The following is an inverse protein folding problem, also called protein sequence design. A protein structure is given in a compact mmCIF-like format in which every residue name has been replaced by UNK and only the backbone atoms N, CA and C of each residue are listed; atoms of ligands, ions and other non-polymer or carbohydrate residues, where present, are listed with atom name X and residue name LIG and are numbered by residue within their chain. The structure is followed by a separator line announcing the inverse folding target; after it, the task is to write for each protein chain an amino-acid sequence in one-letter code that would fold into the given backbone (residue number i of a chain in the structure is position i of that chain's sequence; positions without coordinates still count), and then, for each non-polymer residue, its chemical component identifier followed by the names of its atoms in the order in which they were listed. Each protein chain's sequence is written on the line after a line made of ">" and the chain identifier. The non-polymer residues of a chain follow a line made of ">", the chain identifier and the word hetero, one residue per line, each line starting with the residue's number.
data_IF_980902279536
#
_entry.id   IF_980902279536
#
_cell.length_a   1.000
_cell.length_b   1.000
_cell.length_c   1.000
_cell.angle_alpha   90.00
_cell.angle_beta   90.00
_cell.angle_gamma   90.00
#
_symmetry.space_group_name_H-M   'P 1'
#
loop_
_entity.id
_entity.type
_entity.pdbx_description
1 polymer ?
#
# COMPACT_ATOMS: atom_id res chain seq x y z
N UNK A 1 -26.75 -2.72 -26.01
CA UNK A 1 -25.39 -2.06 -24.98
C UNK A 1 -25.69 -0.73 -24.94
N UNK A 2 -25.51 -0.46 -23.52
CA UNK A 2 -26.37 0.50 -23.04
C UNK A 2 -24.87 1.51 -23.00
N UNK A 3 -25.28 2.58 -23.32
CA UNK A 3 -24.23 3.98 -23.62
C UNK A 3 -23.33 4.65 -22.29
N UNK A 4 -23.99 3.96 -21.20
CA UNK A 4 -23.19 4.17 -20.16
C UNK A 4 -21.79 3.19 -19.69
N UNK A 5 -22.38 1.99 -20.62
CA UNK A 5 -20.87 1.17 -20.83
C UNK A 5 -19.99 1.75 -21.80
N UNK A 6 -19.97 2.51 -22.43
CA UNK A 6 -19.02 2.97 -23.00
C UNK A 6 -18.02 4.12 -22.81
N UNK A 7 -18.99 5.18 -22.09
CA UNK A 7 -18.01 6.07 -21.59
C UNK A 7 -17.52 5.61 -20.25
N UNK A 8 -17.81 4.57 -19.67
CA UNK A 8 -17.28 4.09 -18.89
C UNK A 8 -15.84 3.12 -19.21
N UNK A 9 -15.89 2.51 -20.02
CA UNK A 9 -14.98 1.36 -20.77
C UNK A 9 -13.42 2.83 -21.38
N UNK A 10 -14.33 4.03 -21.85
CA UNK A 10 -13.71 5.52 -22.33
C UNK A 10 -13.05 5.83 -21.14
N UNK A 11 -13.31 5.81 -20.03
CA UNK A 11 -12.79 6.36 -19.04
C UNK A 11 -11.47 5.47 -18.21
N UNK A 12 -11.73 4.09 -18.43
CA UNK A 12 -10.89 3.34 -18.00
C UNK A 12 -9.35 3.49 -18.78
N UNK A 13 -9.93 3.37 -20.43
CA UNK A 13 -9.10 3.20 -21.55
C UNK A 13 -8.11 4.39 -20.96
N UNK A 14 -8.41 5.95 -21.09
CA UNK A 14 -8.11 7.09 -20.49
C UNK A 14 -7.05 6.89 -19.43
N UNK A 15 -7.40 6.46 -18.37
CA UNK A 15 -6.43 6.24 -17.04
C UNK A 15 -5.54 5.34 -17.48
N UNK A 16 -5.60 4.20 -18.54
CA UNK A 16 -4.27 3.31 -19.11
C UNK A 16 -3.53 4.44 -19.72
N UNK A 17 -4.10 4.96 -21.14
CA UNK A 17 -3.70 5.60 -21.60
C UNK A 17 -3.09 6.72 -21.35
N UNK A 18 -3.07 7.68 -20.32
CA UNK A 18 -2.47 8.54 -19.22
C UNK A 18 -1.32 8.18 -18.61
N UNK A 19 -1.67 6.77 -18.11
CA UNK A 19 -0.30 5.77 -17.57
C UNK A 19 0.62 5.06 -18.29
N UNK A 20 0.50 5.62 -20.06
CA UNK A 20 1.23 5.32 -20.87
C UNK A 20 1.90 6.64 -21.89
N UNK A 21 0.87 7.56 -21.91
CA UNK A 21 1.34 8.77 -22.56
C UNK A 21 2.06 10.06 -21.73
N UNK A 22 1.46 9.71 -20.52
CA UNK A 22 2.65 10.80 -19.98
C UNK A 22 3.93 11.15 -20.40
N UNK A 23 4.33 12.55 -20.71
CA UNK A 23 5.23 12.91 -20.69
C UNK A 23 6.03 12.94 -19.31
N UNK A 24 7.27 12.08 -19.76
CA UNK A 24 8.72 12.39 -18.65
C UNK A 24 8.15 13.17 -17.60
N UNK A 25 7.09 13.64 -16.71
CA UNK A 25 6.96 14.68 -15.33
C UNK A 25 8.22 13.15 -14.38
N UNK A 26 8.73 13.94 -13.52
CA UNK A 26 9.87 13.26 -12.75
C UNK A 26 8.87 12.13 -11.89
N UNK A 27 9.54 10.84 -11.80
CA UNK A 27 9.38 9.84 -11.12
C UNK A 27 8.02 9.98 -10.04
N UNK A 28 7.13 9.52 -9.51
CA UNK A 28 5.98 9.94 -8.17
C UNK A 28 7.09 9.84 -7.02
N UNK A 29 7.91 9.24 -6.81
CA UNK A 29 8.75 9.02 -5.80
C UNK A 29 9.59 10.29 -5.65
N UNK A 30 10.76 10.86 -7.07
CA UNK A 30 11.41 11.84 -6.47
C UNK A 30 10.51 13.33 -6.70
N UNK A 31 9.23 13.33 -7.05
CA UNK A 31 8.49 14.51 -6.46
C UNK A 31 7.60 14.01 -4.81
N UNK A 32 7.73 12.93 -4.77
CA UNK A 32 7.50 12.78 -2.57
C UNK A 32 8.71 13.14 -2.10
N UNK A 33 10.25 12.91 -2.46
CA UNK A 33 11.61 13.25 -1.93
C UNK A 33 11.22 14.74 -1.86
N UNK A 34 11.20 15.02 -2.67
CA UNK A 34 11.46 16.90 -3.39
C UNK A 34 10.66 17.43 -2.23
N UNK A 35 9.41 17.41 -2.00
CA UNK A 35 8.49 17.60 -1.59
C UNK A 35 8.77 17.44 0.59
N UNK A 36 9.56 16.52 0.34
CA UNK A 36 9.87 15.76 2.15
C UNK A 36 10.88 16.89 2.35
N UNK A 37 11.87 16.57 1.60
CA UNK A 37 12.95 17.73 1.60
C UNK A 37 12.59 19.33 1.75
N UNK A 38 11.53 19.83 1.20
CA UNK A 38 10.57 21.15 1.43
C UNK A 38 10.03 20.87 2.58
N UNK A 39 9.67 19.87 3.42
CA UNK A 39 8.87 19.99 4.55
C UNK A 39 9.54 19.72 5.87
N UNK A 40 11.52 19.41 5.39
CA UNK A 40 12.56 19.13 6.19
C UNK A 40 12.95 20.32 6.54
N UNK A 41 12.96 21.04 5.43
CA UNK A 41 13.51 22.24 5.16
C UNK A 41 13.15 23.70 5.68
N UNK A 42 11.53 23.21 6.21
CA UNK A 42 11.22 24.34 7.29
C UNK A 42 11.50 24.01 8.68
N UNK A 43 11.50 25.71 9.11
CA UNK A 43 11.89 25.69 10.61
C UNK A 43 11.01 24.72 11.50
N UNK A 44 12.01 24.13 12.18
CA UNK A 44 10.78 23.06 13.63
C UNK A 44 10.86 23.78 14.49
N UNK A 45 8.95 23.42 14.40
CA UNK A 45 8.49 23.89 15.89
C UNK A 45 8.22 23.57 16.48
N UNK A 46 8.68 23.66 17.63
CA UNK A 46 8.66 23.20 18.69
C UNK A 46 6.86 23.04 19.49
N UNK A 47 6.83 21.65 20.12
CA UNK A 47 4.94 21.82 20.33
C UNK A 47 4.57 22.62 21.27
N UNK A 48 5.54 24.16 21.88
CA UNK A 48 5.20 24.45 22.85
C UNK A 48 5.11 25.68 21.84
N UNK A 49 5.45 26.18 21.12
CA UNK A 49 5.71 27.28 19.95
C UNK A 49 4.40 27.10 19.01
N UNK A 50 3.78 25.60 18.86
CA UNK A 50 2.66 25.18 18.09
C UNK A 50 1.93 25.56 18.64
N UNK A 51 1.58 24.89 19.83
CA UNK A 51 0.40 25.64 20.81
C UNK A 51 0.40 26.86 20.89
N UNK A 52 1.33 27.81 21.01
CA UNK A 52 0.93 29.64 21.19
C UNK A 52 0.76 29.66 19.70
N UNK A 53 1.33 29.48 18.77
CA UNK A 53 0.51 30.20 17.15
C UNK A 53 -0.45 29.46 16.75
N UNK A 54 -1.06 28.28 17.43
CA UNK A 54 -2.64 27.71 17.56
C UNK A 54 -3.36 28.66 17.82
N UNK A 55 -2.94 29.02 19.63
CA UNK A 55 -3.84 29.76 20.27
C UNK A 55 -4.16 31.50 19.91
N UNK A 56 -3.27 31.79 19.27
CA UNK A 56 -3.34 33.12 18.23
C UNK A 56 -3.83 33.02 17.12
N UNK A 57 -4.19 31.99 16.33
CA UNK A 57 -4.84 31.36 15.20
C UNK A 57 -4.17 31.69 13.85
N UNK A 58 -2.47 31.68 14.28
CA UNK A 58 -0.95 32.09 13.49
C UNK A 58 -0.78 30.85 13.02
N UNK A 59 -1.12 29.49 13.26
CA UNK A 59 -0.58 28.37 12.33
C UNK A 59 -1.18 28.35 11.26
N UNK A 60 0.02 28.17 10.34
CA UNK A 60 -0.16 27.79 8.86
C UNK A 60 -0.81 26.12 9.03
N UNK A 61 -0.91 25.73 7.70
CA UNK A 61 -1.16 24.27 7.26
C UNK A 61 -0.11 23.79 7.27
N UNK A 62 1.01 24.53 6.41
CA UNK A 62 2.65 24.08 6.27
C UNK A 62 3.05 23.84 7.48
N UNK A 63 3.18 24.68 8.39
CA UNK A 63 3.71 24.87 9.93
C UNK A 63 2.96 23.37 10.40
N UNK A 64 1.93 23.63 10.69
CA UNK A 64 1.11 21.93 10.98
C UNK A 64 1.69 20.89 10.59
N UNK A 65 2.23 20.61 9.14
CA UNK A 65 3.02 19.38 8.61
C UNK A 65 4.27 19.59 8.93
N UNK A 66 5.04 20.22 8.45
CA UNK A 66 6.42 20.46 9.30
C UNK A 66 6.33 20.07 10.71
N UNK A 67 5.93 20.30 11.79
CA UNK A 67 5.75 20.40 13.03
C UNK A 67 5.23 18.55 13.05
N UNK A 68 4.62 17.95 12.44
CA UNK A 68 3.82 16.97 12.65
C UNK A 68 5.19 16.11 12.07
N UNK A 69 5.62 16.39 10.95
CA UNK A 69 6.68 15.48 10.17
C UNK A 69 7.78 15.45 10.85
N UNK A 70 8.28 16.34 11.48
CA UNK A 70 9.87 16.60 12.31
C UNK A 70 9.64 15.60 13.44
N UNK A 71 8.85 16.00 14.19
CA UNK A 71 8.50 15.21 15.08
C UNK A 71 7.96 13.61 15.09
N UNK A 72 7.47 13.77 14.01
CA UNK A 72 7.21 11.76 13.94
C UNK A 72 8.91 11.54 13.12
N UNK A 73 9.74 12.05 12.65
CA UNK A 73 11.05 11.49 12.39
C UNK A 73 11.87 11.26 13.47
N UNK A 74 11.59 12.67 14.06
CA UNK A 74 12.54 12.21 15.80
C UNK A 74 12.12 11.01 16.18
N UNK A 75 10.96 10.62 16.84
CA UNK A 75 10.57 9.48 17.06
C UNK A 75 10.40 8.03 16.77
N UNK A 76 10.88 8.51 15.35
CA UNK A 76 11.17 7.63 14.35
C UNK A 76 12.57 6.93 14.36
N UNK A 77 13.86 7.70 15.15
CA UNK A 77 14.88 7.59 15.36
C UNK A 77 15.34 6.59 16.37
N UNK A 78 14.27 6.83 17.16
CA UNK A 78 14.01 6.12 18.61
C UNK A 78 13.83 4.35 18.12
N UNK A 79 14.71 3.13 18.99
CA UNK A 79 14.32 2.09 18.89
C UNK A 79 12.70 1.66 18.76
N UNK A 80 12.03 0.75 18.22
CA UNK A 80 10.69 0.26 18.49
C UNK A 80 10.78 0.05 19.88
N UNK A 81 10.98 -0.17 21.18
CA UNK A 81 10.84 -0.60 22.25
C UNK A 81 10.72 0.56 22.73
N UNK A 82 11.49 1.56 22.32
CA UNK A 82 11.67 3.17 23.52
C UNK A 82 10.97 4.01 22.13
N UNK A 83 10.03 3.30 21.37
CA UNK A 83 8.51 4.39 21.15
C UNK A 83 7.45 4.20 21.43
N UNK A 84 7.74 3.94 23.29
CA UNK A 84 6.60 3.82 24.16
C UNK A 84 5.75 4.92 23.95
N UNK A 85 4.78 5.25 25.24
CA UNK A 85 3.96 6.41 24.62
C UNK A 85 4.41 7.21 25.48
N UNK A 86 5.74 8.52 24.90
CA UNK A 86 6.44 9.40 24.83
C UNK A 86 5.76 10.38 25.06
N UNK A 87 5.50 11.16 26.54
CA UNK A 87 4.48 12.41 26.62
C UNK A 87 4.38 13.28 25.52
N UNK A 88 5.69 13.39 24.77
CA UNK A 88 6.10 13.88 23.57
C UNK A 88 5.01 14.02 22.50
N UNK A 89 4.38 12.35 21.75
CA UNK A 89 3.59 12.03 20.93
C UNK A 89 2.63 11.86 21.46
N UNK A 90 1.91 11.83 23.12
CA UNK A 90 0.87 11.83 23.51
C UNK A 90 0.15 13.47 23.37
N UNK A 91 -0.82 13.36 22.80
CA UNK A 91 -2.00 14.38 22.36
C UNK A 91 -1.69 15.22 21.40
N UNK A 92 -0.44 15.28 20.46
CA UNK A 92 -0.06 15.75 19.24
C UNK A 92 -1.31 15.93 18.27
N UNK A 93 -1.71 14.99 18.04
CA UNK A 93 -2.72 14.27 16.86
C UNK A 93 -3.81 14.82 17.33
N UNK A 94 -4.27 14.94 18.74
CA UNK A 94 -5.52 15.69 19.80
C UNK A 94 -5.32 16.86 19.47
N UNK A 95 -4.42 17.88 19.59
CA UNK A 95 -4.16 19.16 19.76
C UNK A 95 -4.24 19.79 18.27
N UNK A 96 -4.00 18.94 17.04
CA UNK A 96 -3.82 19.38 16.10
C UNK A 96 -5.12 19.12 14.99
N UNK A 97 -5.98 17.91 15.86
CA UNK A 97 -7.22 17.90 15.35
C UNK A 97 -8.83 19.17 15.93
N UNK A 98 -7.75 19.67 17.20
CA UNK A 98 -8.39 20.96 17.77
C UNK A 98 -8.51 22.34 17.13
N UNK A 99 -7.35 22.36 16.99
CA UNK A 99 -7.07 23.11 15.85
C UNK A 99 -7.34 23.57 14.53
N UNK A 100 -7.18 22.32 13.59
CA UNK A 100 -8.37 22.26 12.71
C UNK A 100 -9.72 22.18 12.96
N UNK A 101 -10.54 21.96 13.69
CA UNK A 101 -11.94 22.42 14.20
C UNK A 101 -11.99 23.78 14.14
N UNK A 102 -11.30 24.53 14.97
CA UNK A 102 -11.40 25.59 15.35
C UNK A 102 -11.02 27.13 14.55
N UNK A 103 -10.36 26.49 13.44
CA UNK A 103 -10.36 26.89 12.44
C UNK A 103 -11.09 27.23 10.97
N UNK A 104 -12.60 26.64 11.68
CA UNK A 104 -13.82 27.11 10.53
C UNK A 104 -13.64 26.76 9.51
N UNK A 105 -13.24 25.37 9.31
CA UNK A 105 -13.74 24.77 8.14
C UNK A 105 -13.02 25.00 6.37
N UNK A 106 -12.97 26.36 6.45
CA UNK A 106 -12.20 27.44 5.58
C UNK A 106 -10.95 26.71 5.32
N UNK A 107 -9.99 26.41 5.89
CA UNK A 107 -8.79 25.79 5.80
C UNK A 107 -9.13 24.13 5.35
N UNK A 108 -10.21 24.03 5.02
CA UNK A 108 -10.74 23.06 4.12
C UNK A 108 -10.27 22.61 2.56
N UNK A 109 -10.15 23.63 2.16
CA UNK A 109 -10.51 23.47 0.62
C UNK A 109 -8.64 24.10 -0.08
N UNK A 110 -7.77 24.28 0.34
CA UNK A 110 -6.21 24.46 0.08
C UNK A 110 -4.97 23.90 0.42
N UNK A 111 -5.45 23.29 1.73
CA UNK A 111 -4.31 22.30 2.70
C UNK A 111 -5.00 21.03 3.72
N UNK A 112 -6.21 21.27 3.83
CA UNK A 112 -6.47 19.89 4.94
C UNK A 112 -6.63 18.76 5.12
N UNK A 113 -5.59 18.20 3.88
CA UNK A 113 -6.00 16.72 3.92
C UNK A 113 -4.88 16.07 2.53
N UNK A 114 -3.43 16.54 2.29
CA UNK A 114 -3.02 16.00 1.17
C UNK A 114 -2.14 15.47 2.02
N UNK A 115 -2.00 14.14 1.41
CA UNK A 115 -1.84 12.62 1.60
C UNK A 115 -0.28 12.16 2.60
N UNK A 116 0.42 13.33 2.90
CA UNK A 116 1.71 13.85 3.47
C UNK A 116 1.35 13.98 5.18
N UNK A 117 0.27 15.05 5.15
CA UNK A 117 -0.45 15.73 6.03
C UNK A 117 -1.09 14.53 6.94
N UNK A 118 -1.86 13.77 6.04
CA UNK A 118 -2.97 12.76 6.54
C UNK A 118 -2.34 11.40 6.81
N UNK A 119 -0.85 11.54 6.15
CA UNK A 119 0.30 10.12 6.60
C UNK A 119 1.09 10.75 7.92
N UNK A 120 1.19 11.71 8.38
CA UNK A 120 1.83 12.57 9.64
C UNK A 120 0.70 12.11 10.58
N UNK A 121 -0.52 12.83 10.18
CA UNK A 121 -1.12 12.94 11.39
C UNK A 121 -1.85 11.22 12.31
N UNK A 122 -1.87 10.93 11.01
CA UNK A 122 -2.57 9.13 11.87
C UNK A 122 -1.69 8.57 12.41
N UNK A 123 -0.21 8.74 12.09
CA UNK A 123 0.52 8.20 13.10
C UNK A 123 0.59 8.43 14.78
N UNK A 124 0.51 9.70 15.34
CA UNK A 124 -0.38 10.26 16.16
C UNK A 124 -1.40 10.01 16.48
N UNK A 125 -2.75 9.76 15.86
CA UNK A 125 -4.03 9.25 16.16
C UNK A 125 -4.18 8.29 16.75
N UNK A 126 -3.07 6.68 16.09
CA UNK A 126 -2.94 5.90 16.41
C UNK A 126 -2.06 5.20 17.77
N UNK A 127 -0.97 6.12 17.72
CA UNK A 127 -0.12 6.01 19.18
C UNK A 127 -1.23 6.61 20.42
N UNK A 128 -2.10 7.41 20.39
CA UNK A 128 -2.70 8.01 21.17
C UNK A 128 -4.18 7.15 20.86
N UNK A 129 -4.26 5.86 20.60
CA UNK A 129 -5.93 5.21 20.35
C UNK A 129 -6.82 6.43 19.91
N UNK A 130 -6.78 7.13 19.04
CA UNK A 130 -7.56 8.01 18.74
C UNK A 130 -8.19 7.86 17.38
N UNK A 131 -8.05 6.69 16.61
CA UNK A 131 -8.40 6.16 15.46
C UNK A 131 -10.04 6.61 15.37
N UNK A 132 -10.85 6.22 16.55
CA UNK A 132 -12.29 6.10 16.24
C UNK A 132 -12.86 7.86 16.08
N UNK A 133 -12.42 8.64 16.28
CA UNK A 133 -12.30 10.12 16.18
C UNK A 133 -12.72 9.95 14.02
N UNK A 134 -11.21 9.40 13.84
CA UNK A 134 -11.22 9.69 12.25
C UNK A 134 -12.66 8.76 11.32
N UNK A 135 -12.66 7.77 12.34
CA UNK A 135 -13.75 6.49 11.77
C UNK A 135 -15.01 7.35 11.80
N UNK A 136 -15.33 7.79 12.49
CA UNK A 136 -16.41 8.80 12.98
C UNK A 136 -16.79 9.84 11.91
N UNK A 137 -16.01 10.16 11.83
CA UNK A 137 -15.84 11.54 10.50
C UNK A 137 -16.06 11.06 9.18
N UNK A 138 -15.21 10.17 8.63
CA UNK A 138 -15.16 9.42 7.75
C UNK A 138 -16.49 8.81 7.49
N UNK A 139 -17.11 8.00 7.96
CA UNK A 139 -18.26 7.75 8.34
C UNK A 139 -19.47 8.70 8.19
N UNK A 140 -19.67 10.06 8.78
CA UNK A 140 -20.16 10.92 8.14
C UNK A 140 -19.78 11.77 7.06
N UNK A 141 -18.67 12.05 6.71
CA UNK A 141 -18.66 12.81 5.57
C UNK A 141 -18.99 11.93 4.34
N UNK A 142 -19.03 10.64 4.26
CA UNK A 142 -18.89 9.02 3.34
C UNK A 142 -20.73 9.53 3.41
N UNK A 143 -21.56 9.51 4.75
CA UNK A 143 -23.05 9.00 4.01
C UNK A 143 -23.15 11.20 3.67
N UNK A 144 -22.57 12.01 3.55
CA UNK A 144 -23.23 13.61 3.16
C UNK A 144 -23.01 13.54 2.06
N UNK A 145 -23.94 13.54 0.73
CA UNK A 145 -24.05 13.79 -0.20
C UNK A 145 -23.62 15.13 -0.93
N UNK A 146 -23.27 16.10 0.23
CA UNK A 146 -22.77 17.58 -0.13
C UNK A 146 -21.48 18.14 0.25
N UNK A 147 -20.79 17.18 -0.56
CA UNK A 147 -18.74 17.39 -0.63
C UNK A 147 -18.63 18.08 0.24
N UNK A 148 -18.28 18.25 1.02
CA UNK A 148 -17.07 18.88 1.28
C UNK A 148 -15.57 19.37 1.82
N UNK A 149 -15.10 18.04 1.23
CA UNK A 149 -13.89 17.24 1.58
C UNK A 149 -12.86 17.67 0.08
N UNK A 150 -11.60 17.88 0.16
CA UNK A 150 -10.57 17.65 -1.24
C UNK A 150 -10.43 16.13 -1.49
N UNK A 151 -11.18 15.34 -2.69
CA UNK A 151 -10.96 13.81 -3.17
C UNK A 151 -9.40 12.87 -2.62
N UNK A 152 -8.79 13.81 -2.95
CA UNK A 152 -7.62 13.11 -2.89
C UNK A 152 -6.61 12.50 -1.62
N UNK A 153 -7.73 13.87 -0.12
CA UNK A 153 -7.09 13.41 1.27
C UNK A 153 -8.09 12.62 1.84
N UNK A 154 -8.90 11.97 1.65
CA UNK A 154 -10.33 11.13 1.94
C UNK A 154 -9.91 10.02 1.66
N UNK A 155 -9.27 9.27 0.85
CA UNK A 155 -8.33 8.25 0.24
C UNK A 155 -7.57 7.41 1.00
N UNK A 156 -6.96 8.58 1.73
CA UNK A 156 -5.60 8.31 2.21
C UNK A 156 -5.71 7.91 3.56
N UNK A 157 -6.95 8.41 4.27
CA UNK A 157 -6.96 8.09 5.70
C UNK A 157 -6.90 6.54 6.02
N UNK A 158 -7.87 5.94 5.67
CA UNK A 158 -7.79 4.36 5.68
C UNK A 158 -5.84 3.89 5.32
N UNK A 159 -5.77 4.25 4.15
CA UNK A 159 -4.38 3.50 3.92
C UNK A 159 -3.17 3.95 5.02
N UNK A 160 -3.25 5.51 5.44
CA UNK A 160 -2.38 6.27 6.42
C UNK A 160 -2.42 5.70 7.71
N UNK A 161 -3.82 5.17 8.19
CA UNK A 161 -4.09 4.79 9.61
C UNK A 161 -3.55 3.07 9.35
N UNK A 162 -3.46 2.49 8.54
CA UNK A 162 -3.04 1.24 8.14
C UNK A 162 -1.61 0.95 8.44
N UNK A 163 -0.77 2.08 7.37
CA UNK A 163 0.70 2.31 7.73
C UNK A 163 1.21 2.76 8.95
N UNK A 164 0.59 3.30 9.92
CA UNK A 164 0.73 3.82 10.92
C UNK A 164 0.60 2.71 12.21
N UNK A 165 -0.67 1.68 12.11
CA UNK A 165 -1.05 0.64 12.96
C UNK A 165 0.46 -0.51 12.54
N UNK A 166 0.88 -0.74 11.11
CA UNK A 166 2.13 -1.64 10.86
C UNK A 166 3.26 -0.64 11.75
N UNK A 167 3.17 0.77 11.66
CA UNK A 167 4.81 1.02 12.11
C UNK A 167 4.87 1.03 13.80
N UNK A 168 3.87 1.14 14.44
CA UNK A 168 3.31 1.02 15.94
C UNK A 168 3.18 -0.17 16.50
N UNK A 169 2.44 -1.15 15.72
CA UNK A 169 2.41 -2.38 16.25
C UNK A 169 3.75 -3.55 15.72
N UNK A 170 3.82 -3.01 14.97
CA UNK A 170 4.65 -4.51 14.17
C UNK A 170 4.21 -5.21 13.25
N UNK A 171 3.19 -5.62 13.51
CA UNK A 171 2.24 -6.59 13.41
C UNK A 171 1.49 -6.40 11.85
N UNK A 172 0.94 -7.19 11.08
CA UNK A 172 -0.31 -7.24 9.91
C UNK A 172 -1.27 -7.02 9.86
N UNK A 173 -1.80 -7.54 11.05
CA UNK A 173 -2.87 -8.35 11.82
C UNK A 173 -4.11 -6.73 12.09
N UNK A 174 -3.15 -5.88 12.80
CA UNK A 174 -4.57 -4.33 12.93
C UNK A 174 -4.70 -3.72 11.83
N UNK A 175 -3.32 -3.68 11.16
CA UNK A 175 -3.87 -3.18 9.76
C UNK A 175 -4.82 -3.48 9.03
N UNK A 176 -4.83 -5.02 9.04
CA UNK A 176 -5.96 -5.58 8.17
C UNK A 176 -6.78 -5.89 8.60
N UNK A 177 -7.13 -6.09 9.93
CA UNK A 177 -8.36 -5.39 10.47
C UNK A 177 -8.90 -4.21 10.06
N UNK A 178 -8.19 -3.05 9.85
CA UNK A 178 -8.95 -2.00 9.43
C UNK A 178 -9.35 -2.14 8.50
N UNK A 179 -8.40 -2.68 7.40
CA UNK A 179 -9.52 -2.71 6.10
C UNK A 179 -10.29 -3.47 5.97
N UNK A 180 -10.89 -4.54 7.02
CA UNK A 180 -11.80 -5.39 7.28
C UNK A 180 -13.18 -4.17 7.47
N UNK A 181 -12.91 -3.54 8.00
CA UNK A 181 -13.83 -2.64 9.21
C UNK A 181 -13.84 -1.50 8.06
N UNK A 182 -13.20 -1.09 7.10
CA UNK A 182 -13.43 -0.46 6.09
C UNK A 182 -14.56 -0.92 5.15
N UNK A 183 -14.18 -2.08 4.70
CA UNK A 183 -14.84 -2.93 3.61
C UNK A 183 -16.69 -3.24 4.26
N UNK A 184 -16.62 -3.39 5.37
CA UNK A 184 -17.87 -3.48 6.23
C UNK A 184 -18.69 -2.45 6.52
N UNK A 185 -17.76 -1.35 6.70
CA UNK A 185 -18.55 0.10 7.47
C UNK A 185 -18.70 1.01 6.41
N UNK A 186 -18.02 1.13 5.09
CA UNK A 186 -18.54 1.95 4.12
C UNK A 186 -19.33 1.62 3.10
N UNK A 187 -20.07 2.05 2.50
CA UNK A 187 -21.18 1.89 1.78
C UNK A 187 -21.42 3.13 0.70
N UNK A 188 -21.40 2.85 -0.97
CA UNK A 188 -21.76 3.73 -1.84
C UNK A 188 -20.72 3.79 -2.72
N UNK A 189 -20.78 5.20 -4.07
CA UNK A 189 -19.94 5.37 -4.68
C UNK A 189 -18.49 5.65 -4.35
N UNK A 190 -18.01 6.32 -3.23
CA UNK A 190 -16.90 6.83 -2.93
C UNK A 190 -15.95 5.42 -2.25
N UNK A 191 -16.46 4.60 -2.33
CA UNK A 191 -16.02 3.26 -1.34
C UNK A 191 -15.41 3.06 -2.34
N UNK A 192 -15.26 2.66 -3.56
CA UNK A 192 -14.22 2.43 -4.64
C UNK A 192 -12.66 2.96 -4.05
N UNK A 193 -12.33 4.08 -4.21
CA UNK A 193 -11.21 4.90 -4.16
C UNK A 193 -10.71 5.35 -2.36
N UNK A 194 -11.37 4.71 -1.37
CA UNK A 194 -11.36 4.70 -0.50
C UNK A 194 -10.52 2.97 0.18
N UNK A 195 -11.41 2.24 -0.44
CA UNK A 195 -10.77 0.60 -0.88
C UNK A 195 -9.39 0.65 -1.60
N UNK A 196 -9.39 1.20 -2.77
CA UNK A 196 -8.48 0.81 -3.34
C UNK A 196 -6.81 1.33 -2.86
N UNK A 197 -6.76 2.12 -2.40
CA UNK A 197 -5.49 3.33 -1.54
C UNK A 197 -5.72 2.06 0.08
N UNK A 198 -6.31 1.58 0.34
CA UNK A 198 -6.39 0.65 1.41
C UNK A 198 -5.75 -0.40 1.00
N UNK A 199 -6.59 -1.49 -0.07
CA UNK A 199 -6.00 -2.26 -0.88
C UNK A 199 -4.62 -2.53 -1.21
N UNK A 200 -4.38 -1.73 -2.10
CA UNK A 200 -2.65 -1.16 -2.45
C UNK A 200 -1.56 -1.48 -1.32
N UNK A 201 -2.52 -0.63 0.11
CA UNK A 201 -1.59 -0.46 1.66
C UNK A 201 -1.06 -2.12 1.84
N UNK A 202 -2.65 -2.74 1.74
CA UNK A 202 -2.56 -4.21 2.31
C UNK A 202 -1.43 -5.09 1.05
N UNK A 203 -1.62 -4.94 0.09
CA UNK A 203 -0.53 -5.75 -0.80
C UNK A 203 0.70 -5.33 -0.58
N UNK A 204 1.07 -4.59 -0.35
CA UNK A 204 2.53 -4.44 -0.12
C UNK A 204 2.72 -4.77 1.04
N UNK A 205 2.35 -4.69 2.17
CA UNK A 205 2.35 -5.24 3.71
C UNK A 205 2.53 -6.94 3.27
N UNK A 206 1.60 -7.58 2.35
CA UNK A 206 1.33 -8.93 2.71
C UNK A 206 2.72 -9.52 2.07
N UNK A 207 3.01 -8.79 0.65
CA UNK A 207 4.40 -8.81 -0.14
C UNK A 207 5.43 -9.28 0.76
N UNK A 208 5.66 -8.52 1.76
CA UNK A 208 6.61 -8.52 2.64
C UNK A 208 7.21 -10.13 2.75
N UNK A 209 8.42 -10.72 1.96
CA UNK A 209 8.52 -12.10 2.36
C UNK A 209 9.35 -12.68 3.76
N UNK A 210 9.22 -11.41 4.72
CA UNK A 210 10.32 -11.43 5.94
C UNK A 210 8.89 -12.13 7.05
N UNK A 211 7.38 -11.55 6.30
CA UNK A 211 6.74 -11.79 7.39
C UNK A 211 5.92 -12.78 7.71
N UNK A 212 6.16 -12.85 8.74
CA UNK A 212 5.46 -14.33 9.40
C UNK A 212 3.79 -14.63 9.05
N UNK A 213 3.42 -16.18 8.68
CA UNK A 213 1.82 -15.86 8.46
C UNK A 213 0.60 -15.92 9.34
N UNK A 214 0.00 -14.78 8.87
CA UNK A 214 -1.13 -14.51 9.54
C UNK A 214 -2.28 -14.88 9.74
N UNK A 215 -3.69 -14.49 9.76
CA UNK A 215 -4.86 -15.00 9.72
C UNK A 215 -5.21 -15.07 8.36
N UNK A 216 -5.72 -16.37 7.82
CA UNK A 216 -6.02 -16.41 6.79
C UNK A 216 -7.10 -15.25 6.20
N UNK A 217 -8.35 -15.16 7.29
CA UNK A 217 -9.57 -14.69 6.86
C UNK A 217 -9.13 -12.85 6.47
N UNK A 218 -8.01 -12.60 7.08
CA UNK A 218 -7.53 -11.09 6.62
C UNK A 218 -6.72 -11.27 5.12
N UNK A 219 -6.26 -12.45 4.62
CA UNK A 219 -5.76 -12.20 2.99
C UNK A 219 -7.15 -12.10 2.30
N UNK A 220 -8.09 -12.73 2.97
CA UNK A 220 -10.01 -12.74 2.12
C UNK A 220 -10.27 -11.36 2.13
N UNK A 221 -10.33 -10.64 3.04
CA UNK A 221 -10.22 -9.24 2.88
C UNK A 221 -9.68 -8.18 2.04
N UNK A 222 -8.37 -8.81 1.92
CA UNK A 222 -7.01 -8.02 0.74
C UNK A 222 -7.99 -8.38 -0.36
N UNK A 223 -8.34 -9.75 -0.58
CA UNK A 223 -8.97 -10.17 -1.95
C UNK A 223 -10.02 -9.17 -2.18
N UNK A 224 -11.30 -9.26 -1.29
CA UNK A 224 -12.57 -8.81 -1.69
C UNK A 224 -12.56 -7.34 -1.64
N UNK A 225 -11.22 -6.69 -1.17
CA UNK A 225 -11.01 -5.34 -1.55
C UNK A 225 -10.30 -5.37 -2.60
N UNK A 226 -9.51 -5.77 -3.37
CA UNK A 226 -9.36 -5.68 -4.51
C UNK A 226 -10.22 -5.82 -5.70
N UNK A 227 -11.24 -7.06 -5.50
CA UNK A 227 -12.75 -7.43 -5.90
C UNK A 227 -13.33 -6.31 -6.37
N UNK A 228 -13.27 -5.24 -4.83
CA UNK A 228 -14.68 -3.65 -4.77
C UNK A 228 -13.65 -2.48 -5.45
N UNK A 229 -12.57 -2.69 -5.66
CA UNK A 229 -11.73 -1.54 -6.13
C UNK A 229 -11.16 -1.51 -7.62
N UNK A 230 -11.51 -2.57 -8.05
CA UNK A 230 -11.48 -2.74 -9.80
C UNK A 230 -12.54 -3.58 -10.15
N UNK A 231 -12.71 -2.66 -11.81
CA UNK A 231 -14.20 -3.12 -12.55
C UNK A 231 -13.65 -5.03 -12.52
N UNK A 232 -14.77 -5.46 -12.71
CA UNK A 232 -15.55 -7.07 -12.89
C UNK A 232 -14.40 -7.17 -14.21
N UNK A 233 -13.64 -8.47 -14.31
CA UNK A 233 -13.19 -9.16 -15.99
C UNK A 233 -11.97 -8.29 -15.98
N UNK A 234 -11.67 -6.54 -15.67
CA UNK A 234 -10.24 -5.92 -15.98
C UNK A 234 -8.93 -6.94 -15.80
N UNK A 235 -8.17 -6.89 -16.65
CA UNK A 235 -7.13 -7.09 -16.79
C UNK A 235 -6.09 -6.68 -14.98
N UNK A 236 -6.33 -5.38 -14.90
CA UNK A 236 -5.46 -4.86 -13.50
C UNK A 236 -6.46 -5.66 -12.70
N UNK A 237 -7.44 -5.95 -11.95
CA UNK A 237 -7.87 -7.06 -11.69
C UNK A 237 -7.70 -8.47 -11.21
N UNK A 238 -7.51 -9.09 -12.60
CA UNK A 238 -6.73 -10.20 -12.60
C UNK A 238 -5.53 -9.73 -12.10
N UNK A 239 -4.63 -9.22 -12.79
CA UNK A 239 -3.12 -9.22 -11.90
C UNK A 239 -3.22 -9.24 -10.36
N UNK A 240 -4.11 -7.98 -10.03
CA UNK A 240 -3.78 -7.74 -8.84
C UNK A 240 -4.20 -9.11 -7.98
N UNK A 241 -5.25 -10.18 -8.19
CA UNK A 241 -5.80 -11.30 -7.34
C UNK A 241 -4.57 -12.28 -7.56
N UNK A 242 -4.02 -12.22 -8.78
CA UNK A 242 -3.32 -12.79 -9.01
C UNK A 242 -1.52 -13.20 -8.26
N UNK A 243 -1.18 -11.70 -8.19
CA UNK A 243 -0.32 -11.23 -7.09
C UNK A 243 -0.25 -11.53 -5.59
N UNK A 244 -1.71 -11.37 -5.22
CA UNK A 244 -1.95 -11.43 -4.15
C UNK A 244 -1.87 -12.69 -3.40
N UNK A 245 -2.20 -13.91 -4.61
CA UNK A 245 -2.26 -14.83 -4.12
C UNK A 245 -1.52 -15.78 -4.26
N UNK A 246 0.11 -15.16 -4.48
CA UNK A 246 1.38 -15.69 -4.38
C UNK A 246 1.75 -15.79 -2.83
N UNK A 247 0.94 -14.30 -1.95
CA UNK A 247 1.87 -13.92 -1.00
C UNK A 247 0.28 -14.66 0.16
N UNK A 248 -0.73 -15.42 -0.36
CA UNK A 248 -1.48 -15.79 0.60
C UNK A 248 -0.73 -17.07 1.71
N UNK A 249 -1.32 -17.18 3.11
CA UNK A 249 -0.69 -17.14 4.33
C UNK A 249 -0.38 -18.91 4.31
N UNK A 250 -1.47 -19.53 3.91
CA UNK A 250 -1.78 -21.24 3.61
C UNK A 250 -1.66 -21.35 2.71
N UNK A 251 -2.16 -20.99 1.53
CA UNK A 251 -2.61 -21.35 0.19
C UNK A 251 -2.40 -20.94 -1.14
N UNK A 252 -0.64 -20.31 -1.09
CA UNK A 252 -0.13 -19.42 -1.93
C UNK A 252 -0.61 -20.60 -3.14
N UNK A 253 -0.69 -19.38 -4.43
CA UNK A 253 -1.13 -20.00 -5.35
C UNK A 253 -0.75 -19.38 -6.39
N UNK A 254 0.16 -20.12 -7.71
CA UNK A 254 1.08 -19.33 -8.46
C UNK A 254 0.40 -19.93 -10.00
N UNK A 255 -1.04 -20.86 -10.01
CA UNK A 255 -1.31 -21.04 -11.29
C UNK A 255 -1.75 -19.60 -11.74
N UNK A 256 -2.41 -18.89 -10.85
CA UNK A 256 -3.29 -17.58 -11.31
C UNK A 256 -2.16 -16.42 -11.95
N UNK A 257 -1.24 -16.61 -11.38
CA UNK A 257 0.32 -15.48 -11.97
C UNK A 257 0.71 -16.44 -13.30
N UNK A 258 0.59 -17.74 -13.57
CA UNK A 258 0.96 -18.45 -14.58
C UNK A 258 0.22 -17.69 -15.54
N UNK A 259 -1.04 -18.35 -15.59
CA UNK A 259 -2.08 -17.80 -16.53
C UNK A 259 -2.48 -16.11 -16.86
N UNK A 260 -2.24 -15.47 -15.85
CA UNK A 260 -2.17 -13.84 -16.37
C UNK A 260 -1.05 -13.44 -16.78
N UNK A 261 0.48 -13.91 -16.78
CA UNK A 261 1.64 -14.01 -16.95
C UNK A 261 1.78 -13.40 -18.60
N UNK A 262 1.48 -13.99 -19.75
CA UNK A 262 1.46 -13.65 -20.84
C UNK A 262 0.51 -11.90 -21.12
N UNK A 263 -0.28 -11.81 -20.98
CA UNK A 263 -0.94 -10.32 -20.76
C UNK A 263 -0.14 -9.08 -19.51
N UNK A 264 -0.26 -9.43 -18.24
CA UNK A 264 1.30 -8.87 -17.76
C UNK A 264 2.45 -8.62 -18.34
N UNK A 265 3.08 -9.69 -18.71
CA UNK A 265 4.23 -9.13 -19.38
C UNK A 265 4.18 -8.10 -20.80
N UNK A 266 3.15 -8.76 -21.56
CA UNK A 266 2.87 -7.32 -22.68
C UNK A 266 3.07 -6.16 -22.03
N UNK A 267 2.16 -5.70 -21.35
CA UNK A 267 2.01 -4.44 -20.27
C UNK A 267 3.56 -4.05 -19.75
N UNK A 268 4.50 -4.86 -19.08
CA UNK A 268 5.65 -4.83 -18.72
C UNK A 268 6.61 -4.42 -19.68
N UNK A 269 6.72 -4.74 -20.84
CA UNK A 269 7.83 -4.47 -21.60
C UNK A 269 7.34 -3.36 -22.72
N UNK A 270 5.77 -2.59 -22.89
CA UNK A 270 5.52 -1.53 -22.92
C UNK A 270 6.15 -0.15 -22.01
N UNK A 271 6.55 -0.62 -20.63
CA UNK A 271 6.75 0.53 -19.76
C UNK A 271 7.91 0.51 -19.34
N UNK A 272 8.45 1.66 -19.34
CA UNK A 272 9.80 2.10 -19.04
C UNK A 272 10.03 2.39 -17.53
N UNK A 273 9.47 1.54 -16.65
CA UNK A 273 9.56 1.91 -15.37
C UNK A 273 9.60 0.83 -14.97
N UNK A 274 11.70 0.84 -14.53
CA UNK A 274 11.84 -0.21 -13.69
C UNK A 274 11.64 -0.89 -12.25
N UNK A 275 10.65 -0.16 -11.44
CA UNK A 275 10.47 -0.46 -10.61
C UNK A 275 8.75 -2.10 -10.60
N UNK A 276 8.26 -1.61 -11.98
CA UNK A 276 7.16 -2.16 -12.54
C UNK A 276 7.98 -3.53 -13.27
N UNK A 277 8.49 -3.54 -14.15
CA UNK A 277 9.67 -4.52 -14.44
C UNK A 277 9.79 -5.57 -13.25
N UNK A 278 10.93 -4.89 -12.32
CA UNK A 278 11.54 -5.93 -11.14
C UNK A 278 10.52 -6.66 -10.61
N UNK A 279 9.52 -5.53 -10.31
CA UNK A 279 8.07 -6.16 -9.44
C UNK A 279 7.74 -7.48 -9.91
N UNK A 280 7.22 -7.67 -11.56
CA UNK A 280 7.16 -8.43 -12.05
C UNK A 280 7.67 -9.51 -12.17
N UNK A 281 8.71 -9.53 -12.91
CA UNK A 281 10.20 -10.46 -12.60
C UNK A 281 10.04 -11.12 -10.91
N UNK A 282 10.17 -10.12 -9.74
CA UNK A 282 10.17 -10.79 -8.87
C UNK A 282 9.04 -11.55 -8.29
N UNK A 283 7.84 -11.25 -8.72
CA UNK A 283 6.25 -11.98 -8.56
C UNK A 283 6.66 -13.60 -9.48
N UNK A 284 7.50 -13.55 -10.75
CA UNK A 284 7.59 -14.63 -11.77
C UNK A 284 8.38 -15.35 -10.80
N UNK A 285 9.44 -14.87 -10.75
CA UNK A 285 10.53 -15.82 -9.84
C UNK A 285 9.98 -16.82 -8.22
N UNK A 286 9.09 -16.15 -7.50
CA UNK A 286 7.89 -16.69 -6.62
C UNK A 286 7.43 -17.86 -7.13
N UNK A 287 6.46 -17.22 -8.15
CA UNK A 287 5.59 -17.99 -8.97
C UNK A 287 6.28 -19.69 -9.25
N UNK A 288 7.41 -19.39 -10.05
CA UNK A 288 8.42 -20.43 -10.28
C UNK A 288 8.92 -21.60 -8.68
N UNK A 289 9.03 -20.85 -8.06
CA UNK A 289 9.42 -21.61 -6.75
C UNK A 289 8.24 -22.34 -6.19
N UNK A 290 6.84 -21.82 -6.04
CA UNK A 290 6.29 -22.25 -5.46
C UNK A 290 5.84 -23.26 -6.71
N UNK A 291 5.62 -23.13 -7.74
CA UNK A 291 5.18 -24.46 -8.73
C UNK A 291 6.02 -25.54 -8.99
N UNK A 292 7.89 -25.23 -8.14
CA UNK A 292 8.39 -26.25 -8.26
C UNK A 292 8.47 -27.43 -7.02
N UNK A 293 7.87 -26.15 -5.87
CA UNK A 293 7.70 -26.82 -4.62
C UNK A 293 5.98 -27.66 -5.19
N UNK A 294 5.32 -27.74 -5.61
CA UNK A 294 3.95 -28.22 -6.30
C UNK A 294 4.48 -29.04 -7.41
N UNK A 295 5.63 -29.91 -7.97
CA UNK A 295 6.12 -30.84 -8.63
C UNK A 295 5.31 -30.17 -9.99
N UNK A 296 5.32 -29.09 -10.24
CA UNK A 296 4.70 -28.66 -11.64
C UNK A 296 6.04 -27.96 -12.30
N UNK A 297 7.19 -28.82 -12.67
CA UNK A 297 8.35 -28.49 -13.18
C UNK A 297 8.10 -27.56 -14.61
N UNK A 298 7.83 -28.63 -15.73
CA UNK A 298 7.14 -27.70 -17.01
C UNK A 298 6.66 -26.31 -16.58
N UNK A 299 5.97 -26.17 -15.75
CA UNK A 299 5.03 -24.73 -15.96
C UNK A 299 6.41 -23.59 -14.98
N UNK A 300 7.15 -24.13 -13.72
CA UNK A 300 7.97 -23.27 -13.32
C UNK A 300 9.09 -23.03 -14.82
N UNK A 301 9.58 -24.36 -15.42
CA UNK A 301 10.88 -23.50 -16.20
C UNK A 301 10.36 -22.37 -17.32
N UNK A 302 8.81 -22.70 -17.76
CA UNK A 302 8.06 -21.78 -18.68
C UNK A 302 8.59 -20.03 -18.29
N UNK A 303 8.09 -20.04 -16.48
CA UNK A 303 8.54 -19.04 -16.33
C UNK A 303 9.92 -18.26 -16.01
N UNK A 304 10.74 -19.44 -15.91
CA UNK A 304 12.32 -18.84 -15.63
C UNK A 304 13.01 -18.75 -16.77
N UNK A 305 12.27 -19.20 -17.85
CA UNK A 305 12.64 -18.81 -19.26
C UNK A 305 12.01 -17.74 -20.01
N UNK A 306 11.05 -17.26 -19.23
CA UNK A 306 10.89 -16.17 -19.69
C UNK A 306 11.49 -15.20 -19.14
N UNK A 307 11.66 -15.04 -17.96
CA UNK A 307 12.34 -14.18 -16.95
C UNK A 307 14.17 -13.63 -17.61
N UNK A 308 14.28 -15.21 -17.50
CA UNK A 308 15.83 -15.26 -18.62
C UNK A 308 16.20 -14.27 -20.33
N UNK A 309 15.29 -14.88 -20.57
CA UNK A 309 14.92 -14.26 -22.28
C UNK A 309 14.50 -12.47 -21.94
N UNK A 310 13.42 -12.36 -21.41
CA UNK A 310 12.89 -11.26 -21.11
C UNK A 310 13.24 -9.76 -19.94
N UNK A 311 13.93 -10.51 -19.08
CA UNK A 311 14.11 -9.61 -17.46
C UNK A 311 15.84 -9.94 -17.08
N UNK A 312 15.91 -10.28 -18.06
CA UNK A 312 18.01 -10.71 -17.50
C UNK A 312 18.53 -9.84 -16.07
N UNK A 313 18.12 -8.71 -15.85
CA UNK A 313 18.31 -8.06 -14.68
C UNK A 313 17.76 -9.01 -13.73
N UNK A 314 16.77 -9.14 -13.45
CA UNK A 314 16.10 -9.69 -12.60
C UNK A 314 16.29 -11.35 -12.28
N UNK A 315 16.55 -12.08 -13.37
CA UNK A 315 16.90 -13.62 -13.28
C UNK A 315 18.58 -13.28 -13.10
N UNK A 316 19.17 -12.34 -13.24
CA UNK A 316 20.96 -12.69 -12.58
C UNK A 316 21.12 -12.60 -11.17
N UNK A 317 19.86 -12.02 -10.64
CA UNK A 317 19.62 -11.87 -8.71
C UNK A 317 18.86 -13.15 -8.61
N UNK A 318 18.83 -14.26 -8.86
CA UNK A 318 17.88 -15.01 -9.03
C UNK A 318 18.04 -16.11 -7.35
N UNK A 319 19.78 -16.07 -7.49
CA UNK A 319 20.29 -16.73 -6.14
C UNK A 319 19.89 -16.05 -4.82
N UNK A 320 19.84 -14.52 -5.03
CA UNK A 320 19.43 -13.92 -3.84
C UNK A 320 18.04 -14.31 -3.36
N UNK A 321 17.25 -14.00 -5.15
CA UNK A 321 15.63 -14.31 -4.58
C UNK A 321 15.33 -16.18 -3.93
N UNK A 322 16.16 -17.15 -4.14
CA UNK A 322 16.17 -18.10 -4.08
C UNK A 322 16.73 -17.64 -2.67
N UNK A 323 17.32 -17.46 -1.98
CA UNK A 323 17.91 -17.24 -0.65
C UNK A 323 16.68 -16.81 0.38
N UNK A 324 15.83 -15.64 -0.27
CA UNK A 324 14.58 -15.01 0.39
C UNK A 324 13.31 -16.07 0.60
N UNK A 325 13.50 -16.75 -0.92
CA UNK A 325 12.13 -17.81 -0.69
C UNK A 325 12.17 -18.77 -0.45
N UNK A 326 13.32 -19.41 0.33
CA UNK A 326 13.65 -20.41 1.00
C UNK A 326 13.40 -20.39 2.37
N UNK A 327 13.80 -19.19 2.52
CA UNK A 327 13.45 -18.43 3.99
C UNK A 327 12.10 -17.51 4.58
N UNK A 328 10.60 -17.92 3.18
CA UNK A 328 9.75 -17.60 3.08
C UNK A 328 8.82 -18.07 4.04
N UNK A 329 8.34 -17.70 5.57
CA UNK A 329 7.88 -18.70 6.42
C UNK A 329 6.02 -18.95 5.91
N UNK A 330 5.81 -18.11 5.03
CA UNK A 330 4.62 -18.27 3.84
C UNK A 330 4.54 -19.85 3.60
N UNK A 331 5.56 -19.89 2.82
CA UNK A 331 5.64 -21.30 1.97
C UNK A 331 6.60 -22.30 2.94
N UNK A 332 6.59 -22.38 4.47
CA UNK A 332 6.77 -23.37 5.01
C UNK A 332 5.86 -24.96 4.80
N UNK A 333 4.96 -24.40 4.54
CA UNK A 333 3.70 -25.96 4.65
C UNK A 333 3.71 -26.44 3.12
N UNK A 334 4.06 -25.72 2.13
CA UNK A 334 4.62 -26.15 0.86
C UNK A 334 6.37 -26.95 0.97
N UNK A 335 7.20 -26.43 1.41
CA UNK A 335 8.48 -27.00 1.78
C UNK A 335 8.21 -28.38 2.10
N UNK A 336 7.38 -28.21 3.30
CA UNK A 336 7.13 -29.79 3.94
C UNK A 336 6.48 -30.48 3.51
N UNK A 337 5.61 -30.47 2.59
CA UNK A 337 4.83 -31.36 1.54
C UNK A 337 5.88 -31.58 0.32
N UNK A 338 6.92 -30.96 0.30
CA UNK A 338 7.78 -31.32 -1.39
C UNK A 338 8.47 -32.72 -0.49
N UNK A 339 8.14 -33.36 -1.88
CA UNK A 339 9.34 -34.53 -2.11
C UNK A 339 10.18 -34.50 -2.97
N UNK A 340 10.56 -33.80 -3.31
CA UNK A 340 11.93 -33.64 -4.22
C UNK A 340 13.08 -34.19 -2.91
N UNK A 341 14.40 -34.62 -3.79
CA UNK A 341 15.33 -34.99 -3.62
C UNK A 341 16.32 -33.48 -2.59
N UNK A 342 15.93 -32.61 -3.15
CA UNK A 342 16.77 -31.36 -3.22
C UNK A 342 15.67 -29.88 -3.14
N UNK A 343 16.02 -29.09 -2.10
CA UNK A 343 15.53 -28.09 -1.85
C UNK A 343 15.29 -27.34 -3.66
N UNK A 344 14.33 -26.87 -3.88
CA UNK A 344 14.15 -26.26 -5.33
C UNK A 344 15.21 -25.03 -5.92
N UNK A 345 15.93 -25.80 -6.71
CA UNK A 345 16.68 -24.51 -7.57
C UNK A 345 16.03 -23.76 -8.68
N UNK A 346 16.33 -22.43 -9.21
CA UNK A 346 16.28 -22.11 -10.25
C UNK A 346 17.22 -22.60 -11.29
N UNK A 347 18.20 -23.04 -10.94
CA UNK A 347 19.25 -23.71 -12.39
C UNK A 347 18.55 -25.42 -12.28
N UNK A 348 18.49 -26.08 -13.57
CA UNK A 348 18.31 -27.05 -14.23
C UNK A 348 19.49 -27.90 -13.59
N UNK A 349 19.48 -28.99 -12.89
CA UNK A 349 20.32 -30.04 -12.98
C UNK A 349 21.37 -30.04 -14.23
N UNK A 350 22.23 -29.72 -14.59
CA UNK A 350 22.45 -29.77 -15.58
C UNK A 350 22.62 -31.49 -16.53
#
# INVERSE_FOLDING_TARGET
>A
MDDGDEIEYSRALVQIVDEITAVPTKPAWIRRHGKDEETAALPPILPEEFVNLATQKRVTPKQACSYLYNLKIDIQKRPLSERGPDDEARQVGGRVLLWLRSQDMNVRDQLSLNHRFVGCISYFLVVEGREEFVWSWLLHELSNEKLHCFPSGRHAWVAAIMKAQRKVSGTVDLPLRTLQRALNGFQGPYLRDVVMAAARVAQMMIQDTTLAPYDPTLAEAVLSAIERAFLPGSAARKRRIAEMMLFHPTHPNARLFLDAAPAHLEVVMKTNRDAIIDAFGSNAMRAAYILRLQSADEKANWLEDLLRSRIPKVWSARSIALFHLNHDPKLEGLRRSYKGQIPPTFDHWG
#
